data_IF_283699197393
#
_entry.id   IF_283699197393
#
_cell.length_a   1.000
_cell.length_b   1.000
_cell.length_c   1.000
_cell.angle_alpha   90.00
_cell.angle_beta   90.00
_cell.angle_gamma   90.00
#
_symmetry.space_group_name_H-M   'P 1'
#
loop_
_entity.id
_entity.type
_entity.pdbx_description
1 polymer ?
#
# COMPACT_ATOMS: atom_id res chain seq x y z
N UNK A 1 -6.49 -4.09 23.03
CA UNK A 1 -6.72 -2.76 22.11
C UNK A 1 -8.45 -2.76 21.79
N UNK A 2 -8.24 -1.66 21.47
CA UNK A 2 -9.57 -1.07 20.95
C UNK A 2 -9.87 -0.73 19.25
N UNK A 3 -10.93 -1.46 18.70
CA UNK A 3 -11.04 -1.03 17.56
C UNK A 3 -12.34 -0.50 17.23
N UNK A 4 -12.70 0.26 15.90
CA UNK A 4 -13.70 1.12 15.17
C UNK A 4 -14.08 -0.49 14.77
N UNK A 5 -15.54 -0.71 14.89
CA UNK A 5 -16.54 -1.82 13.99
C UNK A 5 -17.85 -1.17 14.22
N UNK A 6 -18.14 -0.63 12.75
CA UNK A 6 -19.96 -0.62 12.46
C UNK A 6 -20.17 0.33 13.53
N UNK A 7 -19.91 1.60 13.62
CA UNK A 7 -20.76 3.12 14.17
C UNK A 7 -19.43 2.66 15.51
N UNK A 8 -18.94 2.14 16.48
CA UNK A 8 -18.38 2.23 17.77
C UNK A 8 -17.49 1.90 17.78
N UNK A 9 -16.57 2.11 18.97
CA UNK A 9 -15.25 1.70 19.48
C UNK A 9 -15.77 0.15 20.63
N UNK A 10 -14.81 -0.76 19.85
CA UNK A 10 -14.86 -2.02 20.38
C UNK A 10 -13.56 -2.64 21.04
N UNK A 11 -13.80 -3.73 22.16
CA UNK A 11 -12.82 -4.25 22.58
C UNK A 11 -12.50 -5.19 21.33
N UNK A 12 -11.14 -5.84 20.79
CA UNK A 12 -10.64 -6.45 20.06
C UNK A 12 -10.90 -7.79 20.28
N UNK A 13 -10.91 -8.19 21.54
CA UNK A 13 -11.13 -9.98 21.58
C UNK A 13 -12.86 -9.52 21.46
N UNK A 14 -13.82 -9.03 22.06
CA UNK A 14 -15.28 -8.77 21.68
C UNK A 14 -16.03 -8.77 19.97
N UNK A 15 -15.17 -7.78 19.33
CA UNK A 15 -15.71 -7.66 18.02
C UNK A 15 -15.59 -9.30 17.11
N UNK A 16 -16.93 -8.68 16.23
CA UNK A 16 -17.32 -9.84 15.72
C UNK A 16 -17.66 -9.28 13.97
N UNK A 17 -16.82 -10.16 13.10
CA UNK A 17 -17.45 -9.83 11.62
C UNK A 17 -18.30 -11.46 11.04
N UNK A 18 -19.77 -10.66 10.55
CA UNK A 18 -20.06 -12.00 10.29
C UNK A 18 -19.37 -12.90 9.41
N UNK A 19 -19.24 -14.06 9.77
CA UNK A 19 -18.83 -15.48 8.73
C UNK A 19 -19.20 -15.63 7.27
N UNK A 20 -20.88 -14.44 7.19
CA UNK A 20 -21.21 -14.18 5.67
C UNK A 20 -20.62 -12.74 5.16
N UNK A 21 -19.86 -12.22 5.76
CA UNK A 21 -18.99 -10.82 5.31
C UNK A 21 -18.35 -11.22 3.77
N UNK A 22 -18.86 -10.46 2.70
CA UNK A 22 -18.41 -10.53 1.58
C UNK A 22 -16.83 -10.42 1.44
N UNK A 23 -16.11 -9.63 2.01
CA UNK A 23 -14.89 -9.45 2.49
C UNK A 23 -13.90 -10.57 2.95
N UNK A 24 -15.16 -11.15 3.72
CA UNK A 24 -14.59 -12.54 4.03
C UNK A 24 -14.46 -13.93 2.96
N UNK A 25 -15.92 -14.06 2.54
CA UNK A 25 -16.47 -15.28 1.43
C UNK A 25 -15.30 -14.58 0.10
N UNK A 26 -15.84 -13.73 -0.31
CA UNK A 26 -14.88 -13.48 -1.97
C UNK A 26 -14.15 -12.42 -2.01
N UNK A 27 -13.69 -11.67 -0.99
CA UNK A 27 -13.15 -10.60 -1.36
C UNK A 27 -13.50 -9.13 -1.57
N UNK A 28 -14.56 -9.14 -1.59
CA UNK A 28 -15.70 -7.73 -2.12
C UNK A 28 -15.11 -6.63 -0.76
N UNK A 29 -13.93 -6.41 -1.15
CA UNK A 29 -13.86 -5.35 -0.09
C UNK A 29 -12.38 -4.49 -0.88
N UNK A 30 -12.31 -3.36 0.75
CA UNK A 30 -11.23 -2.03 0.00
C UNK A 30 -10.57 -1.59 1.46
N UNK A 31 -9.14 -1.64 0.78
CA UNK A 31 -8.98 -1.33 2.15
C UNK A 31 -7.50 0.30 2.32
N UNK A 32 -7.91 1.08 3.12
CA UNK A 32 -6.38 1.78 3.75
C UNK A 32 -5.59 1.01 4.46
N UNK A 33 -4.08 1.71 4.74
CA UNK A 33 -3.01 1.36 5.53
C UNK A 33 -2.70 2.80 5.28
N UNK A 34 -2.79 3.66 6.66
CA UNK A 34 -2.07 4.91 7.23
C UNK A 34 -1.11 4.77 8.23
N UNK A 35 0.16 5.56 7.83
CA UNK A 35 0.89 5.46 9.21
C UNK A 35 0.44 6.50 9.95
N UNK A 36 0.63 6.25 11.22
CA UNK A 36 0.14 6.70 12.04
C UNK A 36 1.45 7.35 13.19
N UNK A 37 1.64 8.65 13.13
CA UNK A 37 3.16 9.23 13.70
C UNK A 37 2.78 9.74 15.68
N UNK A 38 3.06 9.08 16.50
CA UNK A 38 3.07 9.83 17.54
C UNK A 38 1.43 10.43 18.07
N UNK A 39 0.23 8.95 17.18
CA UNK A 39 -0.80 9.75 17.40
C UNK A 39 -1.77 10.46 16.38
N UNK A 40 -0.86 10.77 15.09
CA UNK A 40 -1.10 11.52 14.14
C UNK A 40 -1.12 11.05 13.11
N UNK A 41 -2.15 10.91 12.07
CA UNK A 41 -2.36 10.21 10.55
C UNK A 41 -1.36 10.56 9.76
N UNK A 42 -0.76 10.30 9.20
CA UNK A 42 -0.15 10.74 7.52
C UNK A 42 -0.79 11.18 6.83
N UNK A 43 -1.03 11.93 5.64
CA UNK A 43 -1.48 11.75 4.57
C UNK A 43 -3.08 11.29 4.20
N UNK A 44 -4.36 11.62 5.42
CA UNK A 44 -5.00 10.95 5.76
C UNK A 44 -5.88 11.23 4.38
N UNK A 45 -5.93 12.63 4.42
CA UNK A 45 -6.85 12.94 2.96
C UNK A 45 -7.03 12.41 1.87
N UNK A 46 -5.90 12.29 1.16
CA UNK A 46 -5.26 11.43 0.29
C UNK A 46 -5.20 10.36 0.51
N UNK A 47 -5.76 9.25 1.47
CA UNK A 47 -5.85 7.89 1.65
C UNK A 47 -7.68 7.72 1.65
N UNK A 48 -8.26 8.69 2.08
CA UNK A 48 -9.93 8.83 2.24
C UNK A 48 -10.01 8.86 0.26
N UNK A 49 -9.25 9.69 -0.18
CA UNK A 49 -9.77 9.84 -1.00
C UNK A 49 -9.71 8.84 -2.38
N UNK A 50 -8.45 8.00 -1.90
CA UNK A 50 -8.50 6.67 -2.83
C UNK A 50 -9.60 5.97 -1.99
N UNK A 51 -9.40 5.83 -0.97
CA UNK A 51 -10.65 4.85 -0.36
C UNK A 51 -12.15 4.77 -1.55
N UNK A 52 -12.78 5.97 -1.15
CA UNK A 52 -13.24 6.41 -2.10
C UNK A 52 -13.61 5.79 -3.32
N UNK A 53 -12.22 6.21 -3.79
CA UNK A 53 -12.28 5.69 -5.88
C UNK A 53 -12.07 4.23 -5.48
N UNK A 54 -11.19 3.62 -4.95
CA UNK A 54 -11.58 1.86 -4.76
C UNK A 54 -12.62 1.29 -4.23
N UNK A 55 -13.62 2.11 -3.61
CA UNK A 55 -15.48 1.72 -4.05
C UNK A 55 -15.86 1.76 -5.02
N UNK A 56 -16.03 3.00 -5.50
CA UNK A 56 -16.55 3.52 -6.45
C UNK A 56 -16.15 2.31 -8.08
N UNK A 57 -14.88 2.09 -8.25
CA UNK A 57 -14.46 1.21 -8.91
C UNK A 57 -14.48 -0.28 -8.52
N UNK A 58 -14.95 -0.74 -7.29
CA UNK A 58 -15.84 -2.04 -7.05
C UNK A 58 -16.91 -1.81 -7.25
N UNK A 59 -17.62 -0.55 -7.13
CA UNK A 59 -18.72 -0.80 -7.27
C UNK A 59 -19.88 -1.18 -5.61
N UNK A 60 -18.91 -0.44 -4.64
CA UNK A 60 -19.52 -0.43 -3.47
C UNK A 60 -20.04 1.20 -3.37
N UNK A 61 -20.78 1.13 -2.18
CA UNK A 61 -21.40 2.57 -2.07
C UNK A 61 -20.17 3.72 -1.67
N UNK A 62 -20.54 4.44 -1.54
CA UNK A 62 -19.14 5.73 -0.82
C UNK A 62 -19.51 5.77 0.53
N UNK A 63 -18.34 5.23 0.82
CA UNK A 63 -18.09 5.84 2.17
C UNK A 63 -18.24 7.03 3.29
N UNK A 64 -19.04 6.57 3.79
CA UNK A 64 -18.99 7.98 4.76
C UNK A 64 -17.81 8.66 5.41
N UNK A 65 -17.22 9.64 5.08
CA UNK A 65 -15.59 9.77 5.12
C UNK A 65 -15.68 10.41 6.34
N UNK A 66 -16.75 10.75 6.65
CA UNK A 66 -16.71 11.87 7.75
C UNK A 66 -16.95 10.97 9.40
N UNK A 67 -17.49 10.12 8.97
CA UNK A 67 -17.47 8.29 10.07
C UNK A 67 -16.35 8.00 9.97
N UNK A 68 -15.75 7.73 8.63
CA UNK A 68 -14.01 7.01 8.66
C UNK A 68 -13.48 8.32 9.24
N UNK A 69 -13.26 9.49 9.43
CA UNK A 69 -12.00 10.39 10.08
C UNK A 69 -12.72 10.05 11.59
N UNK A 70 -14.07 10.20 12.16
CA UNK A 70 -14.10 9.92 13.23
C UNK A 70 -13.31 8.82 13.87
N UNK A 71 -13.80 7.31 13.28
CA UNK A 71 -13.13 6.05 13.18
C UNK A 71 -12.08 6.23 13.69
N UNK A 72 -11.00 6.65 12.92
CA UNK A 72 -9.39 6.76 12.84
C UNK A 72 -8.65 7.59 13.73
N UNK A 73 -9.58 8.88 14.32
CA UNK A 73 -9.32 9.61 15.62
C UNK A 73 -9.17 8.56 16.63
N UNK A 74 -10.47 8.14 16.46
CA UNK A 74 -11.15 7.24 18.36
C UNK A 74 -10.36 6.04 18.02
N UNK A 75 -9.99 5.68 17.15
CA UNK A 75 -9.03 4.38 17.33
C UNK A 75 -7.19 4.69 17.62
N UNK A 76 -7.21 6.07 17.17
CA UNK A 76 -5.59 5.89 17.41
C UNK A 76 -5.56 6.51 18.81
N UNK A 77 -6.58 7.50 19.32
CA UNK A 77 -6.89 8.27 20.62
C UNK A 77 -7.06 6.98 21.93
N UNK A 78 -7.69 5.68 21.43
CA UNK A 78 -7.87 4.43 21.95
C UNK A 78 -6.11 4.05 22.46
N UNK A 79 -5.48 3.75 21.28
CA UNK A 79 -4.81 3.04 21.33
C UNK A 79 -3.15 3.79 21.07
N UNK A 80 -2.85 4.68 22.15
CA UNK A 80 -1.89 5.32 22.09
C UNK A 80 -0.44 4.70 21.81
N UNK A 81 0.79 4.95 20.34
CA UNK A 81 1.74 4.32 20.66
C UNK A 81 2.48 5.13 19.33
N UNK A 82 4.00 4.72 19.37
CA UNK A 82 4.81 6.33 18.97
C UNK A 82 4.87 6.07 17.28
N UNK A 83 4.58 4.54 16.38
CA UNK A 83 4.64 4.34 15.65
C UNK A 83 3.28 3.43 15.13
N UNK A 84 2.18 3.41 14.23
CA UNK A 84 1.46 2.91 14.42
C UNK A 84 1.22 2.66 12.65
N UNK A 85 0.62 1.21 12.34
CA UNK A 85 -0.71 0.61 10.97
C UNK A 85 -1.81 1.09 11.26
N UNK A 86 -2.16 2.31 11.20
CA UNK A 86 -3.60 2.37 10.57
C UNK A 86 -4.43 1.57 9.76
N UNK A 87 -5.39 0.56 10.05
CA UNK A 87 -5.65 0.10 8.74
C UNK A 87 -7.62 0.68 8.66
N UNK A 88 -8.03 0.90 7.48
CA UNK A 88 -9.34 1.09 7.25
C UNK A 88 -9.73 -0.09 6.32
N UNK A 89 -10.60 -1.12 6.70
CA UNK A 89 -11.10 -1.92 5.69
C UNK A 89 -12.66 -1.75 5.24
N UNK A 90 -13.07 -1.75 4.59
CA UNK A 90 -14.56 -1.33 4.20
C UNK A 90 -15.30 -2.52 2.86
N UNK A 91 -16.18 -3.67 3.44
CA UNK A 91 -16.40 -4.71 3.00
C UNK A 91 -17.75 -4.43 1.95
N UNK A 92 -18.15 -5.30 1.13
CA UNK A 92 -19.90 -5.18 0.77
C UNK A 92 -20.95 -5.40 1.70
N UNK A 93 -19.82 -5.92 3.06
CA UNK A 93 -20.99 -6.58 4.23
C UNK A 93 -21.80 -8.18 4.49
N UNK A 94 -22.78 -8.12 4.56
CA UNK A 94 -23.23 -9.55 4.84
C UNK A 94 -24.16 -9.62 3.61
N UNK A 95 -23.89 -10.74 3.14
CA UNK A 95 -24.05 -11.29 1.85
C UNK A 95 -24.72 -12.84 1.66
N UNK A 96 -24.98 -13.29 0.61
CA UNK A 96 -25.39 -14.85 0.33
C UNK A 96 -23.59 -15.41 0.11
N UNK A 97 -23.86 -16.75 0.13
CA UNK A 97 -22.18 -17.12 -0.29
C UNK A 97 -22.40 -17.28 -1.94
N UNK A 98 -22.59 -16.76 -2.44
CA UNK A 98 -22.01 -16.28 -4.25
C UNK A 98 -21.71 -15.47 -4.07
N UNK A 99 -21.67 -14.62 -5.45
CA UNK A 99 -20.99 -13.68 -5.33
C UNK A 99 -22.01 -11.83 -5.60
N UNK A 100 -23.26 -12.34 -5.81
CA UNK A 100 -24.01 -11.37 -5.27
C UNK A 100 -24.35 -10.84 -3.97
N UNK A 101 -24.37 -9.93 -4.10
CA UNK A 101 -23.91 -8.87 -3.26
C UNK A 101 -25.46 -8.67 -2.47
N UNK A 102 -25.54 -8.56 -0.94
CA UNK A 102 -26.98 -8.77 0.18
C UNK A 102 -27.17 -7.08 -0.01
N UNK A 103 -28.42 -7.39 0.95
CA UNK A 103 -29.23 -5.78 0.83
C UNK A 103 -28.47 -5.39 2.40
N UNK A 104 -27.89 -6.40 3.15
CA UNK A 104 -27.14 -5.69 4.32
C UNK A 104 -25.65 -4.37 4.27
N UNK A 105 -25.86 -3.48 3.59
CA UNK A 105 -24.78 -2.09 3.91
C UNK A 105 -23.61 -2.46 3.89
N UNK A 106 -22.57 -1.32 3.65
CA UNK A 106 -21.30 -2.30 4.07
C UNK A 106 -20.51 -2.54 5.66
N UNK A 107 -19.79 -3.04 5.62
CA UNK A 107 -18.86 -3.41 7.08
C UNK A 107 -17.85 -2.51 7.04
N UNK A 108 -17.98 -1.47 8.43
CA UNK A 108 -15.91 -0.45 8.36
C UNK A 108 -15.65 -1.09 9.32
N UNK A 109 -14.89 -1.62 9.27
CA UNK A 109 -13.46 -1.50 10.58
C UNK A 109 -12.61 -0.58 10.09
N UNK A 110 -12.00 -0.83 11.15
CA UNK A 110 -10.61 0.70 11.59
C UNK A 110 -9.71 0.13 12.79
N UNK A 111 -8.55 -0.29 12.57
CA UNK A 111 -7.83 -0.96 13.62
C UNK A 111 -6.34 -0.68 13.17
N UNK A 112 -5.76 -0.05 14.64
CA UNK A 112 -4.15 0.55 14.71
C UNK A 112 -3.42 -0.67 15.37
N UNK A 113 -2.53 -1.52 14.85
CA UNK A 113 -1.64 -1.62 15.50
C UNK A 113 -0.49 -1.60 14.75
N UNK A 114 0.72 -1.75 16.58
CA UNK A 114 2.22 -1.27 16.47
C UNK A 114 3.08 -1.63 15.28
N UNK A 115 3.75 -0.55 14.67
CA UNK A 115 4.64 -1.23 13.67
C UNK A 115 6.39 -0.54 14.04
N UNK A 116 6.99 -1.20 13.87
CA UNK A 116 8.37 -0.88 13.82
C UNK A 116 9.25 0.04 13.16
N UNK A 117 10.17 0.97 12.66
CA UNK A 117 10.53 1.61 11.61
C UNK A 117 11.10 0.35 10.83
N UNK A 118 11.48 0.40 9.71
CA UNK A 118 11.71 -0.42 8.72
C UNK A 118 13.22 -0.32 8.54
N UNK A 119 14.27 -1.09 7.82
CA UNK A 119 15.61 -0.62 7.63
C UNK A 119 15.76 0.35 6.51
N UNK A 120 17.11 1.15 6.59
CA UNK A 120 17.25 1.97 5.69
C UNK A 120 17.26 1.12 4.48
N UNK A 121 17.82 -0.09 4.30
CA UNK A 121 17.70 -0.57 2.87
C UNK A 121 17.04 -2.21 2.85
N UNK A 122 16.58 -2.72 1.53
CA UNK A 122 15.79 -3.87 1.82
C UNK A 122 16.82 -5.06 0.43
N UNK A 123 15.84 -5.95 0.69
CA UNK A 123 16.61 -7.10 -0.38
C UNK A 123 14.93 -7.47 -1.40
N UNK A 124 15.23 -7.23 -2.91
CA UNK A 124 14.00 -7.79 -3.63
C UNK A 124 13.80 -8.63 -4.48
N UNK A 125 13.06 -9.42 -4.67
CA UNK A 125 13.42 -10.28 -5.84
C UNK A 125 12.12 -10.34 -7.37
N UNK A 126 11.96 -10.96 -8.19
CA UNK A 126 11.29 -10.76 -8.98
C UNK A 126 10.88 -12.16 -9.56
N UNK A 127 9.11 -12.00 -9.59
CA UNK A 127 8.62 -13.00 -9.67
C UNK A 127 7.88 -13.27 -11.14
N UNK A 128 8.01 -14.63 -11.45
CA UNK A 128 6.87 -14.99 -12.82
C UNK A 128 5.85 -14.49 -12.75
N UNK A 129 4.82 -14.18 -12.04
CA UNK A 129 3.39 -13.92 -12.31
C UNK A 129 3.18 -12.46 -12.91
N UNK A 130 2.62 -12.17 -13.25
CA UNK A 130 2.15 -10.72 -14.16
C UNK A 130 1.02 -10.13 -13.35
N UNK A 131 1.02 -8.59 -13.62
CA UNK A 131 0.03 -7.83 -12.90
C UNK A 131 -0.69 -7.80 -14.36
N UNK A 132 -2.31 -7.89 -14.06
CA UNK A 132 -2.89 -7.51 -15.39
C UNK A 132 -2.99 -6.43 -15.23
N UNK A 133 -2.72 -5.30 -16.11
CA UNK A 133 -3.42 -4.14 -16.19
C UNK A 133 -4.68 -3.66 -17.25
N UNK A 134 -5.00 -4.64 -17.75
CA UNK A 134 -6.44 -4.63 -18.11
C UNK A 134 -7.31 -5.52 -16.95
N UNK A 135 -7.15 -5.83 -16.24
CA UNK A 135 -7.90 -6.38 -15.50
C UNK A 135 -9.11 -5.53 -14.61
N UNK A 136 -10.21 -5.85 -14.04
CA UNK A 136 -11.38 -5.15 -13.54
C UNK A 136 -10.93 -4.56 -12.31
N UNK A 137 -9.45 -5.56 -11.56
CA UNK A 137 -9.65 -4.76 -10.18
C UNK A 137 -8.35 -3.57 -10.29
N UNK A 138 -7.80 -3.82 -11.30
CA UNK A 138 -6.62 -2.85 -11.51
C UNK A 138 -6.44 -1.38 -10.92
N UNK A 139 -5.70 -1.07 -10.43
CA UNK A 139 -5.61 0.29 -9.73
C UNK A 139 -5.86 0.54 -8.78
N UNK A 140 -6.99 -0.61 -7.83
CA UNK A 140 -8.02 -0.54 -7.02
C UNK A 140 -7.45 -1.22 -5.45
N UNK A 141 -7.62 -0.78 -4.02
CA UNK A 141 -6.72 -1.19 -3.39
C UNK A 141 -8.20 -2.36 -2.73
N UNK A 142 -8.35 -3.57 -3.00
CA UNK A 142 -9.20 -4.24 -2.42
C UNK A 142 -8.52 -5.12 -1.90
N UNK A 143 -9.28 -6.20 -0.82
CA UNK A 143 -9.02 -7.19 -0.07
C UNK A 143 -8.52 -8.39 -0.28
N UNK A 144 -8.84 -8.50 -2.27
CA UNK A 144 -8.15 -9.45 -2.84
C UNK A 144 -7.06 -9.45 -3.01
N UNK A 145 -6.13 -10.01 -1.93
CA UNK A 145 -4.79 -9.98 -1.71
C UNK A 145 -3.95 -11.40 -1.51
N UNK A 146 -4.52 -12.07 -2.49
CA UNK A 146 -4.04 -13.69 -2.58
C UNK A 146 -2.93 -13.50 -2.75
N UNK A 147 -2.58 -13.46 -4.37
CA UNK A 147 -1.69 -12.93 -5.02
C UNK A 147 -0.33 -12.24 -4.75
N UNK A 148 -0.63 -11.25 -3.65
CA UNK A 148 0.58 -10.29 -3.14
C UNK A 148 0.77 -11.36 -2.13
N UNK A 149 0.11 -12.39 -1.39
CA UNK A 149 0.23 -13.08 -0.19
C UNK A 149 1.56 -13.93 -0.66
N UNK A 150 1.42 -14.91 -1.88
CA UNK A 150 1.83 -15.77 -2.83
C UNK A 150 3.56 -15.12 -2.81
N UNK A 151 3.26 -14.00 -3.49
CA UNK A 151 4.88 -13.19 -4.16
C UNK A 151 5.41 -12.98 -2.83
N UNK A 152 5.24 -12.42 -1.93
CA UNK A 152 5.91 -12.13 -0.78
C UNK A 152 6.30 -13.37 0.10
N UNK A 153 5.61 -14.46 -0.04
CA UNK A 153 5.63 -15.82 0.65
C UNK A 153 7.58 -16.04 0.05
N UNK A 154 7.49 -16.18 -1.38
CA UNK A 154 8.33 -16.54 -2.05
C UNK A 154 9.34 -15.64 -2.10
N UNK A 155 9.21 -14.27 -1.74
CA UNK A 155 10.26 -13.00 -1.68
C UNK A 155 10.79 -13.45 -0.13
N UNK A 156 10.44 -14.12 0.67
CA UNK A 156 10.98 -14.28 2.07
C UNK A 156 11.73 -15.72 1.69
N UNK A 157 11.15 -16.71 1.61
CA UNK A 157 11.97 -17.85 1.28
C UNK A 157 13.01 -17.78 0.45
N UNK A 158 13.57 -16.78 -0.32
CA UNK A 158 14.78 -15.65 -1.05
C UNK A 158 15.78 -15.08 -0.24
N UNK A 159 15.24 -14.73 1.42
CA UNK A 159 15.48 -13.70 1.98
C UNK A 159 15.50 -12.51 1.50
N UNK A 160 14.30 -12.09 0.78
CA UNK A 160 13.81 -10.55 0.62
C UNK A 160 12.73 -10.21 1.44
N UNK A 161 12.34 -8.96 0.97
CA UNK A 161 11.48 -8.25 2.32
C UNK A 161 10.63 -7.78 1.19
N UNK A 162 10.10 -8.43 -0.15
CA UNK A 162 9.32 -7.50 -1.28
C UNK A 162 9.56 -8.51 -2.58
N UNK A 163 8.45 -8.61 -3.10
CA UNK A 163 8.62 -9.21 -4.53
C UNK A 163 8.04 -8.31 -5.80
N UNK A 164 8.58 -8.12 -6.75
CA UNK A 164 8.37 -7.64 -8.22
C UNK A 164 7.89 -7.96 -8.75
N UNK A 165 6.45 -7.25 -9.45
CA UNK A 165 5.75 -7.70 -10.49
C UNK A 165 5.88 -7.21 -11.76
N UNK A 166 6.13 -8.01 -12.89
CA UNK A 166 5.92 -6.96 -14.27
C UNK A 166 4.83 -7.22 -14.72
N UNK A 167 3.88 -6.44 -15.63
CA UNK A 167 2.66 -6.38 -16.17
C UNK A 167 2.67 -8.01 -17.62
N UNK A 168 1.72 -7.64 -18.20
CA UNK A 168 1.68 -8.85 -19.14
C UNK A 168 1.98 -8.15 -20.23
N UNK A 169 2.52 -7.41 -20.63
CA UNK A 169 3.30 -6.78 -21.82
C UNK A 169 4.86 -6.74 -21.76
N UNK A 170 5.23 -7.04 -19.94
CA UNK A 170 6.58 -7.18 -19.90
C UNK A 170 7.54 -6.09 -19.43
N UNK A 171 6.20 -5.07 -19.28
CA UNK A 171 6.91 -3.81 -18.23
C UNK A 171 6.83 -4.33 -16.63
N UNK A 172 8.18 -3.29 -15.83
CA UNK A 172 7.73 -3.44 -14.58
C UNK A 172 6.42 -2.74 -14.19
N UNK A 173 5.45 -3.56 -13.06
CA UNK A 173 4.92 -2.65 -12.30
C UNK A 173 5.01 -2.40 -10.97
N UNK A 174 5.30 -3.12 -9.93
CA UNK A 174 4.78 -3.05 -8.82
C UNK A 174 5.27 -3.98 -7.68
N UNK A 175 5.59 -3.62 -6.62
CA UNK A 175 5.71 -4.84 -5.82
C UNK A 175 4.40 -5.16 -5.01
N UNK A 176 4.54 -6.55 -4.19
CA UNK A 176 3.27 -7.27 -3.34
C UNK A 176 2.32 -5.52 -2.34
N UNK A 177 3.74 -4.78 -2.35
CA UNK A 177 2.93 -3.78 -1.18
C UNK A 177 3.40 -2.27 -1.46
N UNK A 178 3.84 -2.12 -2.56
CA UNK A 178 5.10 -0.94 -2.66
C UNK A 178 4.84 -0.86 -4.06
N UNK A 179 5.62 1.02 -4.52
CA UNK A 179 5.83 0.82 -5.86
C UNK A 179 7.26 0.87 -6.09
N UNK A 180 7.81 0.80 -7.24
CA UNK A 180 9.21 0.99 -7.52
C UNK A 180 9.48 1.68 -8.49
N UNK A 181 10.86 2.15 -7.51
CA UNK A 181 11.56 2.97 -8.65
C UNK A 181 12.77 3.31 -9.04
N UNK A 182 13.37 3.23 -10.39
CA UNK A 182 14.91 2.90 -10.41
C UNK A 182 15.73 4.78 -10.66
N UNK A 183 16.31 4.45 -10.81
CA UNK A 183 17.70 5.42 -10.96
C UNK A 183 18.52 4.82 -12.31
N UNK A 184 18.17 5.69 -13.14
CA UNK A 184 19.00 5.44 -14.33
C UNK A 184 20.13 7.14 -14.71
N UNK A 185 21.19 6.67 -14.94
CA UNK A 185 21.58 7.96 -15.67
C UNK A 185 21.62 9.25 -14.34
N UNK A 186 21.44 8.86 -13.28
CA UNK A 186 20.94 10.08 -12.29
C UNK A 186 19.74 10.51 -12.04
N UNK A 187 19.09 10.24 -12.92
CA UNK A 187 17.26 10.19 -12.73
C UNK A 187 16.51 9.38 -12.88
N UNK A 188 15.53 9.91 -11.24
CA UNK A 188 14.53 8.90 -10.74
C UNK A 188 13.31 8.30 -11.71
N UNK A 189 13.14 7.45 -12.40
CA UNK A 189 11.86 6.58 -13.01
C UNK A 189 10.91 5.85 -12.34
N UNK A 190 9.74 5.96 -12.47
CA UNK A 190 8.82 4.91 -12.13
C UNK A 190 7.76 4.58 -12.71
N UNK A 191 7.28 2.92 -12.84
CA UNK A 191 6.20 3.32 -13.86
C UNK A 191 5.11 4.01 -13.86
N UNK A 192 4.39 3.66 -14.91
CA UNK A 192 3.51 5.24 -15.23
C UNK A 192 1.68 3.79 -14.36
N UNK A 193 1.13 4.45 -13.73
CA UNK A 193 -0.12 4.00 -13.41
C UNK A 193 -1.00 3.06 -14.20
N UNK A 194 -0.49 3.29 -15.51
CA UNK A 194 -0.94 2.42 -17.03
C UNK A 194 -0.34 1.29 -17.36
N UNK A 195 0.78 0.94 -15.98
CA UNK A 195 1.31 -0.14 -15.74
C UNK A 195 1.11 -1.27 -15.30
N UNK A 196 -0.75 -0.78 -15.01
CA UNK A 196 -1.12 -1.51 -13.32
C UNK A 196 -1.07 -1.58 -12.21
N UNK A 197 -0.24 -0.64 -12.03
CA UNK A 197 0.29 -0.79 -10.52
C UNK A 197 -1.04 0.25 -9.84
N UNK A 198 -0.72 0.51 -8.81
CA UNK A 198 -1.64 1.09 -7.66
C UNK A 198 -0.87 2.81 -7.93
N UNK A 199 -2.05 3.56 -7.60
CA UNK A 199 -2.02 5.15 -7.30
C UNK A 199 -1.35 5.06 -6.23
N UNK A 200 -0.33 4.79 -5.83
CA UNK A 200 0.35 4.95 -4.22
C UNK A 200 0.40 6.21 -4.12
N UNK A 201 -0.39 6.12 -2.47
CA UNK A 201 -0.11 7.75 -2.03
C UNK A 201 1.58 7.96 -1.66
N UNK A 202 2.52 7.88 -1.01
CA UNK A 202 3.81 7.60 -1.00
C UNK A 202 4.24 7.97 -2.53
N UNK A 203 3.76 6.80 -3.48
CA UNK A 203 4.69 7.32 -5.11
C UNK A 203 3.90 8.43 -5.41
N UNK A 204 2.95 8.88 -5.00
CA UNK A 204 2.87 10.35 -5.74
C UNK A 204 3.34 11.30 -5.49
N UNK A 205 3.59 11.43 -3.36
CA UNK A 205 4.27 12.07 -2.82
C UNK A 205 5.73 12.41 -3.48
N UNK A 206 6.32 11.53 -3.24
CA UNK A 206 7.43 10.58 -3.74
C UNK A 206 7.86 11.34 -5.40
N UNK A 207 6.89 11.51 -6.71
CA UNK A 207 7.30 12.14 -7.86
C UNK A 207 7.06 13.81 -7.55
N UNK A 208 5.79 14.00 -6.81
CA UNK A 208 5.46 15.62 -6.09
C UNK A 208 6.67 16.26 -5.92
N UNK A 209 7.68 15.65 -5.10
CA UNK A 209 8.80 15.89 -4.15
C UNK A 209 9.94 15.84 -4.73
N UNK A 210 10.35 14.92 -5.80
CA UNK A 210 11.64 14.72 -6.23
C UNK A 210 11.88 14.82 -7.92
N UNK A 211 10.35 14.73 -8.23
CA UNK A 211 10.40 15.61 -9.90
C UNK A 211 10.85 13.80 -10.54
N UNK A 212 10.47 13.09 -9.84
CA UNK A 212 10.63 11.67 -10.72
C UNK A 212 9.86 11.64 -11.75
N UNK A 213 10.03 10.69 -12.77
CA UNK A 213 9.15 10.63 -14.46
C UNK A 213 8.74 9.46 -14.16
N UNK A 214 7.58 9.33 -14.94
CA UNK A 214 6.87 8.57 -15.03
C UNK A 214 7.30 8.20 -16.41
N UNK A 215 7.42 6.51 -16.50
CA UNK A 215 8.05 6.17 -18.04
C UNK A 215 8.02 4.47 -17.49
N UNK A 216 7.70 4.50 -18.99
CA UNK A 216 7.35 2.48 -19.49
C UNK A 216 8.94 1.89 -19.05
N UNK A 217 8.69 1.40 -18.03
CA UNK A 217 10.14 0.45 -18.11
C UNK A 217 10.25 -0.99 -18.15
N UNK A 218 10.89 -1.30 -19.49
CA UNK A 218 10.68 -3.46 -19.27
C UNK A 218 11.45 -3.78 -17.90
N UNK A 219 11.19 -4.57 -17.84
CA UNK A 219 11.34 -5.48 -16.45
C UNK A 219 12.63 -5.33 -15.96
N UNK A 220 14.07 -5.82 -17.32
CA UNK A 220 14.93 -6.15 -17.10
C UNK A 220 15.63 -4.73 -17.11
N UNK A 221 15.31 -3.59 -17.02
CA UNK A 221 15.46 -2.23 -16.43
C UNK A 221 16.37 -2.60 -15.12
N UNK A 222 15.78 -3.52 -14.46
CA UNK A 222 16.41 -3.97 -13.03
C UNK A 222 17.81 -4.14 -13.24
N UNK A 223 18.15 -4.75 -14.14
CA UNK A 223 19.78 -5.27 -14.60
C UNK A 223 20.74 -4.60 -14.50
N UNK A 224 20.09 -3.02 -15.17
CA UNK A 224 21.25 -2.12 -15.32
C UNK A 224 20.96 -0.72 -14.27
N UNK A 225 19.47 -0.75 -13.65
CA UNK A 225 19.57 0.83 -12.43
C UNK A 225 20.66 0.81 -11.92
N UNK A 226 21.27 1.45 -11.90
CA UNK A 226 22.05 2.23 -10.93
C UNK A 226 22.03 2.40 -9.59
N UNK A 227 20.37 2.77 -9.40
CA UNK A 227 19.75 2.46 -7.96
C UNK A 227 18.52 2.23 -8.13
N UNK A 228 18.10 1.24 -6.81
CA UNK A 228 16.39 1.38 -7.16
C UNK A 228 15.64 1.23 -5.40
N UNK A 229 14.49 2.14 -5.60
CA UNK A 229 14.24 2.21 -4.18
C UNK A 229 12.37 1.73 -4.10
N UNK A 230 11.91 1.39 -3.13
CA UNK A 230 10.42 1.33 -2.91
C UNK A 230 9.66 2.36 -1.82
N UNK A 231 8.82 2.79 -2.88
CA UNK A 231 7.75 3.47 -1.70
C UNK A 231 6.72 2.91 -1.03
N UNK A 232 6.37 3.27 0.09
CA UNK A 232 5.24 2.62 0.64
C UNK A 232 4.69 3.13 1.81
N UNK A 233 3.45 3.30 2.05
CA UNK A 233 3.14 4.01 3.56
C UNK A 233 3.74 3.55 4.83
N UNK A 234 4.36 2.30 4.90
CA UNK A 234 5.08 2.25 6.09
C UNK A 234 7.00 1.97 6.07
N UNK A 235 7.10 2.02 4.74
CA UNK A 235 8.45 2.16 3.85
C UNK A 235 8.97 3.65 4.06
N UNK A 236 7.99 4.14 3.51
CA UNK A 236 8.37 5.85 2.72
C UNK A 236 9.06 5.54 1.79
N UNK A 237 10.38 6.25 1.46
CA UNK A 237 11.17 5.88 0.10
C UNK A 237 12.09 4.88 1.34
N UNK A 238 12.43 3.57 0.93
CA UNK A 238 13.69 2.45 1.19
C UNK A 238 14.06 1.99 -0.16
N UNK A 239 16.02 2.07 0.20
CA UNK A 239 16.80 1.62 -1.10
C UNK A 239 16.38 0.44 -1.09
N UNK A 240 16.83 -0.22 -1.89
CA UNK A 240 17.36 -1.28 -2.12
C UNK A 240 18.79 -2.04 -2.22
N UNK A 241 19.26 -2.68 -1.67
CA UNK A 241 20.32 -3.21 -1.76
C UNK A 241 20.90 -3.94 -2.93
N UNK A 242 19.54 -5.07 -2.83
CA UNK A 242 19.79 -6.46 -3.51
C UNK A 242 18.52 -6.74 -4.73
N UNK A 243 18.68 -7.01 -6.08
CA UNK A 243 17.69 -7.48 -6.42
C UNK A 243 18.08 -8.57 -7.30
N UNK A 244 16.96 -9.72 -6.65
CA UNK A 244 17.44 -11.09 -7.00
C UNK A 244 18.91 -11.43 -6.53
N UNK A 245 19.77 -12.30 -7.61
CA UNK A 245 20.64 -12.28 -6.86
C UNK A 245 22.04 -10.80 -7.26
N UNK A 246 21.75 -9.89 -8.19
CA UNK A 246 22.39 -8.36 -8.19
C UNK A 246 22.35 -8.20 -7.29
N UNK A 247 23.61 -7.90 -6.31
CA UNK A 247 23.88 -6.55 -5.29
C UNK A 247 23.58 -5.30 -6.01
N UNK A 248 23.23 -4.15 -5.21
CA UNK A 248 23.63 -2.86 -5.37
C UNK A 248 24.27 -2.02 -4.46
N UNK A 249 25.59 -2.32 -4.54
CA UNK A 249 26.80 -1.62 -4.04
C UNK A 249 26.35 -0.29 -3.38
N UNK A 250 26.49 -0.01 -2.17
CA UNK A 250 25.91 1.54 -1.99
C UNK A 250 24.61 2.05 -1.26
N UNK A 251 24.20 0.71 -1.58
CA UNK A 251 22.73 1.40 -0.97
C UNK A 251 22.38 1.91 0.75
N UNK A 252 21.83 3.12 0.92
CA UNK A 252 20.87 3.88 -0.52
C UNK A 252 22.15 4.54 -1.08
N UNK A 253 21.68 4.71 -2.37
CA UNK A 253 22.84 5.34 -3.51
C UNK A 253 22.44 7.10 -3.29
N UNK A 254 23.17 7.96 -3.38
CA UNK A 254 23.29 9.02 -3.80
C UNK A 254 22.18 9.66 -3.94
N UNK A 255 21.29 9.53 -4.89
CA UNK A 255 20.31 9.76 -5.87
C UNK A 255 19.00 9.29 -5.21
N UNK A 256 18.61 8.22 -4.21
CA UNK A 256 18.09 7.58 -3.43
C UNK A 256 17.79 8.21 -1.70
N UNK A 257 19.56 8.39 -1.69
CA UNK A 257 19.49 8.88 -0.23
C UNK A 257 18.60 10.51 0.00
N UNK A 258 19.30 11.18 -1.14
CA UNK A 258 18.82 12.28 -1.13
C UNK A 258 16.90 12.22 -1.81
N UNK A 259 16.60 11.27 -1.98
CA UNK A 259 15.03 11.05 -2.40
C UNK A 259 14.46 10.52 -0.20
N UNK A 260 14.98 10.51 0.38
CA UNK A 260 14.92 9.81 1.12
C UNK A 260 14.93 10.74 2.18
N UNK A 261 15.92 11.91 2.44
CA UNK A 261 15.76 13.01 2.66
C UNK A 261 14.91 14.10 2.51
N UNK A 262 14.24 14.05 1.30
CA UNK A 262 13.69 15.24 1.05
C UNK A 262 12.12 14.65 1.74
N UNK A 263 11.86 13.22 1.33
CA UNK A 263 10.85 12.91 1.82
C UNK A 263 10.41 12.71 3.43
N UNK A 264 11.89 12.53 4.33
CA UNK A 264 11.52 12.73 5.84
C UNK A 264 11.34 14.07 6.39
N UNK A 265 12.04 15.60 5.71
CA UNK A 265 11.49 16.46 5.54
C UNK A 265 10.42 17.18 5.42
N UNK A 266 9.95 16.56 4.68
CA UNK A 266 8.40 17.18 3.60
C UNK A 266 7.44 16.44 4.68
N UNK A 267 7.34 15.26 4.85
CA UNK A 267 6.60 14.38 5.82
C UNK A 267 6.80 14.95 7.14
N UNK A 268 7.61 14.99 8.12
CA UNK A 268 7.24 15.87 9.04
C UNK A 268 6.96 17.42 9.25
N UNK A 269 6.97 18.42 7.90
CA UNK A 269 6.83 19.62 7.84
C UNK A 269 5.10 19.51 7.66
N UNK A 270 4.30 18.65 6.78
CA UNK A 270 3.36 18.29 6.81
C UNK A 270 2.63 17.08 6.64
N UNK A 271 1.68 17.04 7.38
CA UNK A 271 1.23 15.87 7.81
C UNK A 271 0.04 15.22 6.83
N UNK A 272 -0.70 15.74 6.17
CA UNK A 272 -1.64 16.08 5.55
C UNK A 272 -1.57 16.66 4.12
N UNK A 273 -0.59 16.35 3.38
CA UNK A 273 -0.11 17.09 2.33
C UNK A 273 -1.01 16.63 1.12
#
# INVERSE_FOLDING_TARGET
MKIWLDGGLQDIESARVSVLDHGLTVGDGIFETVKAVAGRPFALTRHLDRLTRSARGLGLPDPDLDEVRRACAAVIEANPMPLGRLRVTYTGGHGPLGSDRGEHGPTLVVALGETGRRPDSTAVITVPWTRNECGALTGLKTTSYAENVVALARARERGASEALFGNTVGQLCEGTGSNVFVVLDGEIHTPPVASGCLAGITRALAVEWTGARETDLPLDVLDRADEVFLTSTLRDVQAVHRVDDRELPGAPGPVTAKAMRIFEERSGDDLDP
#
